data_IF_396711565160
#
_entry.id   IF_396711565160
#
_cell.length_a   1.000
_cell.length_b   1.000
_cell.length_c   1.000
_cell.angle_alpha   90.00
_cell.angle_beta   90.00
_cell.angle_gamma   90.00
#
_symmetry.space_group_name_H-M   'P 1'
#
loop_
_entity.id
_entity.type
_entity.pdbx_description
1 polymer ?
#
# COMPACT_ATOMS: atom_id res chain seq x y z
N UNK A 1 -8.83 0.59 5.18
CA UNK A 1 -7.30 0.75 5.38
C UNK A 1 -6.41 0.17 5.75
N UNK A 2 -6.75 0.06 7.42
CA UNK A 2 -5.43 -1.20 8.31
C UNK A 2 -6.05 -2.73 7.68
N UNK A 3 -7.53 -3.04 7.09
CA UNK A 3 -7.34 -4.83 6.66
C UNK A 3 -6.69 -4.66 4.97
N UNK A 4 -6.36 -3.79 4.12
CA UNK A 4 -5.43 -3.81 3.26
C UNK A 4 -4.31 -3.70 3.61
N UNK A 5 -3.82 -2.72 4.49
CA UNK A 5 -2.04 -2.79 4.80
C UNK A 5 -2.17 -4.28 6.09
N UNK A 6 -3.00 -4.82 6.44
CA UNK A 6 -3.06 -6.35 7.18
C UNK A 6 -2.83 -7.20 6.42
N UNK A 7 -3.48 -6.88 4.82
CA UNK A 7 -3.38 -7.93 4.01
C UNK A 7 -1.93 -8.34 3.32
N UNK A 8 -1.61 -6.55 3.10
CA UNK A 8 -0.52 -6.90 2.26
C UNK A 8 1.04 -6.79 2.97
N UNK A 9 0.64 -7.23 4.51
CA UNK A 9 1.56 -7.58 5.32
C UNK A 9 1.91 -9.14 5.24
N UNK A 10 0.47 -9.96 5.34
CA UNK A 10 0.43 -11.26 4.91
C UNK A 10 0.73 -11.75 4.18
N UNK A 11 0.82 -11.39 2.78
CA UNK A 11 1.34 -11.83 1.46
C UNK A 11 2.72 -12.20 1.34
N UNK A 12 3.37 -10.78 2.34
CA UNK A 12 4.61 -11.47 2.46
C UNK A 12 5.08 -11.95 2.98
N UNK A 13 4.46 -12.65 4.25
CA UNK A 13 4.76 -13.83 5.29
C UNK A 13 4.65 -15.17 4.68
N UNK A 14 3.73 -15.59 3.80
CA UNK A 14 3.51 -16.54 3.53
C UNK A 14 2.74 -17.19 1.87
N UNK A 15 2.90 -17.85 0.93
CA UNK A 15 2.05 -17.87 -0.03
C UNK A 15 1.12 -18.50 0.07
N UNK A 16 0.96 -19.18 0.95
CA UNK A 16 -0.15 -19.79 1.71
C UNK A 16 -1.15 -19.04 2.41
N UNK A 17 -2.22 -18.88 2.36
CA UNK A 17 -3.33 -17.41 3.27
C UNK A 17 -3.40 -17.95 4.45
N UNK A 18 -3.82 -19.17 4.81
CA UNK A 18 -3.57 -19.80 6.07
C UNK A 18 -2.60 -19.71 6.95
N UNK A 19 -1.73 -20.19 6.13
CA UNK A 19 -0.05 -19.92 7.08
C UNK A 19 0.13 -18.55 7.38
N UNK A 20 -0.11 -17.66 6.52
CA UNK A 20 0.45 -16.42 6.67
C UNK A 20 -0.33 -15.37 7.83
N UNK A 21 -1.82 -15.94 7.55
CA UNK A 21 -2.51 -15.39 8.64
C UNK A 21 -1.96 -15.74 10.15
N UNK A 22 -1.81 -17.20 10.41
CA UNK A 22 -1.36 -18.34 11.38
C UNK A 22 0.05 -16.94 11.82
N UNK A 23 1.30 -17.08 10.85
CA UNK A 23 2.28 -16.09 10.92
C UNK A 23 2.08 -14.74 11.31
N UNK A 24 0.89 -14.39 11.04
CA UNK A 24 0.53 -13.08 11.36
C UNK A 24 -0.09 -12.76 13.11
N UNK A 25 -1.16 -13.75 13.65
CA UNK A 25 -1.42 -13.91 14.29
C UNK A 25 -0.35 -14.76 15.55
N UNK A 26 0.81 -15.04 15.15
CA UNK A 26 1.76 -14.93 16.19
C UNK A 26 3.16 -13.82 16.47
N UNK A 27 2.52 -12.95 15.74
CA UNK A 27 3.35 -11.59 16.02
C UNK A 27 3.08 -11.16 17.54
N UNK A 28 3.56 -10.73 18.23
CA UNK A 28 2.90 -9.52 19.15
C UNK A 28 2.21 -8.38 18.79
N UNK A 29 1.81 -7.52 19.57
CA UNK A 29 1.28 -6.42 19.00
C UNK A 29 1.89 -5.18 18.96
N UNK A 30 3.59 -4.85 19.34
CA UNK A 30 3.87 -4.23 18.99
C UNK A 30 4.50 -4.25 17.96
N UNK A 31 5.08 -5.47 17.70
CA UNK A 31 5.81 -5.39 16.05
C UNK A 31 4.57 -5.79 14.98
N UNK A 32 3.01 -5.77 15.39
CA UNK A 32 2.16 -5.61 14.09
C UNK A 32 2.50 -4.40 14.14
N UNK A 33 2.12 -3.22 14.85
CA UNK A 33 2.04 -1.91 14.87
C UNK A 33 3.26 -1.44 14.34
N UNK A 34 4.79 -2.09 14.49
CA UNK A 34 5.68 -1.52 13.64
C UNK A 34 6.08 -1.63 12.45
N UNK A 35 5.67 -2.58 11.91
CA UNK A 35 5.17 -3.20 10.32
C UNK A 35 4.27 -2.37 9.69
N UNK A 36 3.32 -2.37 10.87
CA UNK A 36 1.93 -1.56 9.92
C UNK A 36 1.96 -0.07 9.77
N UNK A 37 2.90 0.45 10.57
CA UNK A 37 3.24 1.89 10.52
C UNK A 37 4.68 2.06 9.53
N UNK A 38 5.33 1.28 9.39
CA UNK A 38 6.04 0.96 7.98
C UNK A 38 6.06 1.21 6.90
N UNK A 39 5.16 -0.06 6.69
CA UNK A 39 3.97 -0.29 5.43
C UNK A 39 3.45 1.27 5.15
N UNK A 40 2.67 1.70 6.03
CA UNK A 40 1.83 3.04 6.20
C UNK A 40 2.80 4.23 5.83
N UNK A 41 3.33 4.28 6.02
CA UNK A 41 4.72 5.65 6.01
C UNK A 41 4.85 5.45 4.25
N UNK A 42 5.12 4.89 3.69
CA UNK A 42 5.78 4.14 2.42
C UNK A 42 4.37 4.40 1.53
N UNK A 43 3.51 3.92 1.75
CA UNK A 43 2.26 3.52 1.23
C UNK A 43 0.86 4.84 1.08
N UNK A 44 0.79 5.03 2.37
CA UNK A 44 -0.40 6.34 2.30
C UNK A 44 -0.19 7.23 1.94
N UNK A 45 1.11 7.79 1.90
CA UNK A 45 1.11 9.18 0.55
C UNK A 45 1.21 9.37 -0.57
N UNK A 46 1.39 7.71 -1.73
CA UNK A 46 0.61 7.42 -2.67
C UNK A 46 -0.32 7.46 -2.60
N UNK A 47 -1.28 6.90 -1.93
CA UNK A 47 -2.55 6.76 -1.87
C UNK A 47 -3.09 7.87 -2.21
N UNK A 48 -3.17 8.63 -1.25
CA UNK A 48 -3.83 10.03 -1.27
C UNK A 48 -3.36 10.99 -2.38
N UNK A 49 -2.17 10.78 -2.91
CA UNK A 49 -1.75 11.09 -4.29
C UNK A 49 -2.27 10.55 -5.68
N UNK A 50 -2.85 9.97 -5.65
CA UNK A 50 -3.81 8.62 -6.85
C UNK A 50 -4.59 9.93 -7.07
N UNK A 51 -5.17 9.80 -8.46
CA UNK A 51 -6.27 10.93 -9.30
C UNK A 51 -7.57 9.86 -8.61
N UNK A 52 -8.92 10.63 -8.54
CA UNK A 52 -9.86 10.33 -8.30
C UNK A 52 -10.14 9.70 -9.45
N UNK A 53 -11.08 8.40 -9.19
CA UNK A 53 -11.03 7.35 -10.46
C UNK A 53 -12.92 7.43 -9.93
N UNK A 54 -13.82 6.87 -11.11
CA UNK A 54 -14.95 6.26 -10.38
C UNK A 54 -15.09 5.23 -10.71
N UNK A 55 -15.49 4.51 -9.57
CA UNK A 55 -15.85 3.45 -8.87
C UNK A 55 -17.04 2.72 -8.87
N UNK A 56 -17.53 1.58 -9.37
CA UNK A 56 -18.93 0.89 -9.10
C UNK A 56 -18.87 0.89 -7.72
N UNK A 57 -20.35 0.47 -7.39
CA UNK A 57 -20.66 0.10 -6.05
C UNK A 57 -20.25 -1.74 -6.15
N UNK A 58 -19.57 -2.17 -5.38
CA UNK A 58 -18.81 -3.60 -4.77
C UNK A 58 -17.80 -4.43 -6.17
N UNK A 59 -17.49 -3.12 -6.16
CA UNK A 59 -15.75 -3.23 -7.27
C UNK A 59 -14.83 -2.36 -6.58
N UNK A 60 -13.35 -2.67 -6.92
CA UNK A 60 -12.55 -2.08 -6.42
C UNK A 60 -12.17 -0.52 -7.18
N UNK A 61 -11.12 0.26 -6.78
CA UNK A 61 -10.40 1.17 -7.56
C UNK A 61 -9.20 0.26 -7.94
N UNK A 62 -9.18 0.66 -9.61
CA UNK A 62 -7.81 -0.31 -10.70
C UNK A 62 -6.93 0.91 -10.66
N UNK A 63 -5.41 1.08 -10.76
CA UNK A 63 -4.47 1.88 -11.15
C UNK A 63 -3.84 0.91 -11.86
N UNK A 64 -2.90 1.34 -13.05
CA UNK A 64 -2.03 0.54 -13.64
C UNK A 64 -0.57 1.41 -12.83
N UNK A 65 0.75 0.37 -13.33
CA UNK A 65 1.81 0.85 -12.78
C UNK A 65 2.52 2.02 -12.71
N UNK A 66 1.93 2.27 -13.86
CA UNK A 66 2.61 3.89 -14.83
C UNK A 66 2.05 5.02 -13.73
N UNK A 67 0.50 4.84 -13.69
CA UNK A 67 -0.34 6.23 -12.65
C UNK A 67 0.36 5.45 -11.34
N UNK A 68 0.59 5.30 -10.39
CA UNK A 68 1.20 4.80 -9.37
C UNK A 68 2.34 4.89 -9.48
N UNK A 69 3.54 4.67 -10.46
CA UNK A 69 4.49 5.20 -10.66
C UNK A 69 5.02 7.03 -10.93
N UNK A 70 3.91 7.41 -11.27
CA UNK A 70 4.09 8.82 -11.59
C UNK A 70 4.11 9.48 -10.25
N UNK A 71 3.45 8.85 -9.04
CA UNK A 71 2.83 10.05 -7.97
C UNK A 71 4.04 9.22 -7.13
N UNK A 72 4.59 7.57 -6.88
CA UNK A 72 5.90 7.21 -6.54
C UNK A 72 6.90 7.92 -6.43
N UNK A 73 7.18 8.17 -7.87
CA UNK A 73 8.56 8.76 -8.09
C UNK A 73 9.19 10.02 -7.39
N UNK A 74 7.95 11.06 -7.76
CA UNK A 74 8.57 12.01 -7.05
C UNK A 74 8.46 12.12 -5.61
N UNK A 75 7.65 11.43 -4.71
CA UNK A 75 7.54 10.98 -2.94
C UNK A 75 9.06 10.65 -3.15
N UNK A 76 9.18 9.61 -3.13
CA UNK A 76 10.45 8.55 -3.26
C UNK A 76 11.37 9.83 -3.69
N UNK A 77 11.82 10.57 -4.72
CA UNK A 77 12.84 11.39 -4.45
C UNK A 77 13.04 12.61 -3.90
N UNK A 78 11.83 12.75 -3.39
CA UNK A 78 11.48 14.34 -1.74
C UNK A 78 11.96 12.98 -0.61
N UNK A 79 11.71 12.06 0.13
CA UNK A 79 12.10 11.30 0.92
C UNK A 79 13.52 10.90 1.13
N UNK A 80 13.85 10.54 -0.46
CA UNK A 80 15.04 10.32 -0.30
C UNK A 80 16.11 11.34 -0.21
N UNK A 81 15.83 12.61 -0.83
CA UNK A 81 16.87 14.20 -0.58
C UNK A 81 16.78 14.48 0.51
N UNK A 82 15.40 13.76 1.55
CA UNK A 82 15.26 14.54 3.02
C UNK A 82 15.75 13.69 3.96
N UNK A 83 16.45 12.44 3.44
CA UNK A 83 17.11 11.13 4.52
C UNK A 83 18.37 11.19 5.04
N UNK A 84 19.22 11.78 3.77
CA UNK A 84 20.37 11.12 2.87
C UNK A 84 21.27 12.79 3.61
N UNK A 85 22.80 12.47 4.04
CA UNK A 85 23.58 13.34 4.26
C UNK A 85 24.51 13.66 3.16
N UNK A 86 24.47 12.59 2.04
CA UNK A 86 25.47 12.52 1.61
C UNK A 86 24.57 11.91 -0.11
N UNK A 87 24.06 12.99 -0.90
CA UNK A 87 23.84 12.20 -1.92
C UNK A 87 22.10 13.15 -2.69
N UNK A 88 22.15 13.45 -3.84
CA UNK A 88 20.58 13.82 -3.93
C UNK A 88 20.27 12.10 -4.62
N UNK A 89 18.48 11.86 -4.68
CA UNK A 89 17.90 11.39 -5.78
C UNK A 89 18.77 10.97 -7.32
N UNK A 90 18.95 12.26 -7.79
CA UNK A 90 19.47 12.28 -9.45
C UNK A 90 20.53 12.05 -9.09
N UNK A 91 21.48 11.71 -7.96
CA UNK A 91 22.91 11.20 -8.21
C UNK A 91 23.08 9.33 -8.07
N UNK A 92 22.10 9.24 -7.99
CA UNK A 92 21.63 7.55 -7.71
C UNK A 92 21.84 6.87 -8.97
N UNK A 93 22.54 6.04 -9.40
CA UNK A 93 22.34 5.29 -10.35
C UNK A 93 20.73 4.89 -11.44
N UNK A 94 20.90 4.81 -12.37
CA UNK A 94 19.12 5.04 -13.20
C UNK A 94 18.89 3.49 -12.44
N UNK A 95 19.64 2.55 -12.74
CA UNK A 95 18.87 0.91 -12.26
C UNK A 95 18.97 0.56 -10.78
N UNK A 96 19.03 1.84 -9.35
CA UNK A 96 19.18 1.69 -8.39
C UNK A 96 17.99 2.33 -8.30
N UNK A 97 17.70 3.61 -9.20
CA UNK A 97 16.19 4.54 -8.77
C UNK A 97 15.14 3.59 -9.23
N UNK A 98 14.94 3.54 -10.59
CA UNK A 98 14.40 1.99 -10.63
C UNK A 98 13.54 0.81 -10.12
N UNK A 99 14.75 0.16 -9.81
CA UNK A 99 14.80 -0.71 -8.65
C UNK A 99 13.70 -0.30 -7.40
N UNK A 100 13.83 1.27 -6.83
CA UNK A 100 13.35 1.30 -5.41
C UNK A 100 11.86 1.84 -5.87
N UNK A 101 11.71 2.39 -7.39
CA UNK A 101 10.63 2.94 -7.31
C UNK A 101 9.67 1.55 -7.91
N UNK A 102 9.91 0.16 -8.58
CA UNK A 102 9.30 -0.89 -8.60
C UNK A 102 8.83 -1.45 -7.65
N UNK A 103 9.86 -1.34 -6.39
CA UNK A 103 9.58 -1.82 -5.46
C UNK A 103 8.23 -1.24 -4.80
N UNK A 104 8.09 0.09 -4.71
CA UNK A 104 7.50 0.90 -3.94
C UNK A 104 6.14 0.84 -5.01
N UNK A 105 6.07 1.00 -6.05
CA UNK A 105 4.74 0.40 -6.99
C UNK A 105 4.13 -0.77 -6.71
N UNK A 106 5.24 -1.92 -6.57
CA UNK A 106 4.41 -3.54 -6.00
C UNK A 106 4.14 -3.02 -5.14
N UNK A 107 4.73 -2.97 -4.03
CA UNK A 107 4.00 -2.40 -2.56
C UNK A 107 2.65 -2.12 -2.57
N UNK A 108 2.89 -0.29 -3.73
CA UNK A 108 1.51 -0.35 -3.60
C UNK A 108 0.29 -0.68 -3.98
N UNK A 109 0.56 -1.46 -5.19
CA UNK A 109 -0.10 -2.32 -5.87
C UNK A 109 -1.10 -3.43 -5.00
N UNK A 110 0.29 -4.25 -4.63
CA UNK A 110 -0.51 -5.15 -3.03
C UNK A 110 -0.98 -4.74 -2.15
N UNK A 111 -1.16 -3.64 -1.63
CA UNK A 111 -1.94 -2.65 -0.55
C UNK A 111 -3.64 -2.47 -1.31
N UNK A 112 -3.15 -1.53 -2.61
CA UNK A 112 -4.85 -1.51 -3.20
C UNK A 112 -5.78 -3.31 -3.31
N UNK A 113 -4.79 -4.12 -3.97
CA UNK A 113 -5.30 -5.13 -4.27
C UNK A 113 -6.45 -5.74 -3.15
N UNK A 114 -5.97 -5.59 -1.82
CA UNK A 114 -6.42 -5.69 -0.49
C UNK A 114 -7.30 -5.19 0.20
N UNK A 115 -8.05 -3.56 -0.64
CA UNK A 115 -8.60 -2.65 -0.49
C UNK A 115 -10.09 -3.46 -0.34
N UNK A 116 -10.91 -3.04 0.35
CA UNK A 116 -12.37 -3.45 0.43
C UNK A 116 -12.83 -2.80 -0.78
N UNK A 117 -14.03 -3.62 -1.65
CA UNK A 117 -14.91 -2.77 -2.13
C UNK A 117 -15.54 -1.90 -2.06
N UNK A 118 -15.61 -0.61 -2.83
CA UNK A 118 -16.78 0.44 -2.68
C UNK A 118 -18.02 -0.38 -1.84
N UNK A 119 -18.44 0.41 -0.88
CA UNK A 119 -19.57 0.47 -0.60
C UNK A 119 -20.33 1.29 -1.24
N UNK A 120 -22.33 1.32 -1.43
CA UNK A 120 -22.90 1.61 -1.65
C UNK A 120 -23.39 2.82 -0.65
N UNK A 121 -23.12 4.41 -0.49
CA UNK A 121 -23.30 5.44 0.31
C UNK A 121 -25.15 5.28 0.49
N UNK A 122 -25.66 4.86 -0.43
CA UNK A 122 -27.31 5.12 -0.92
C UNK A 122 -28.33 3.16 -0.72
N UNK A 123 -26.94 2.96 -0.23
CA UNK A 123 -27.63 1.29 0.34
C UNK A 123 -27.58 1.21 1.51
N UNK A 124 -28.99 1.40 1.96
CA UNK A 124 -28.87 0.79 3.99
C UNK A 124 -29.06 -0.60 3.94
N UNK A 125 -27.45 -0.84 4.40
CA UNK A 125 -27.66 -2.14 5.15
C UNK A 125 -27.85 -2.39 6.35
N UNK A 126 -29.19 -2.15 6.30
CA UNK A 126 -29.71 -2.83 8.06
C UNK A 126 -29.84 -3.77 8.14
N UNK A 127 -28.85 -4.33 9.43
CA UNK A 127 -28.66 -5.58 9.63
C UNK A 127 -30.16 -6.28 10.16
N UNK A 128 -30.54 -7.43 10.14
CA UNK A 128 -31.72 -8.13 10.34
C UNK A 128 -31.96 -8.51 11.67
N UNK A 129 -31.15 -8.17 12.72
CA UNK A 129 -31.22 -8.63 14.47
C UNK A 129 -31.56 -7.41 14.96
N UNK A 130 -32.72 -7.18 15.83
CA UNK A 130 -32.95 -7.04 16.94
C UNK A 130 -32.83 -7.60 17.54
#
# INVERSE_FOLDING_TARGET
>A
MTTALQGAVRAGLAEDPDEAKAAWEKLDRFTRFQTLTLIGDQVLPVLVGLPDVTVEPGTRAEYDDETVASVAGPLLAAEWDRSQGDGSWDAQPAEDRDAYLDHRVGLVQEVLSHLPPRQDPDALIVPDHL
#
